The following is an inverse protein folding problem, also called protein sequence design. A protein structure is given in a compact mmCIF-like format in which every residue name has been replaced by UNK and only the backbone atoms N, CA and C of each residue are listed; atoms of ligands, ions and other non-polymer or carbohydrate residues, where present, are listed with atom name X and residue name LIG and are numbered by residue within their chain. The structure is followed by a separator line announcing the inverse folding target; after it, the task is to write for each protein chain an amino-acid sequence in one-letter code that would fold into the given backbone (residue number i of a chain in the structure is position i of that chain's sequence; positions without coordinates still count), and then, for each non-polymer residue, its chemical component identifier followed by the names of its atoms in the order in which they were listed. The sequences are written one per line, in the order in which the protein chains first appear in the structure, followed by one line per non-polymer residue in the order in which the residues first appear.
data_IF_815450693227
#
_entry.id   IF_815450693227
#
_cell.length_a   1.000
_cell.length_b   1.000
_cell.length_c   1.000
_cell.angle_alpha   90.00
_cell.angle_beta   90.00
_cell.angle_gamma   90.00
#
_symmetry.space_group_name_H-M   'P 1'
#
loop_
_entity.id
_entity.type
_entity.pdbx_description
1 polymer ?
#
# COMPACT_ATOMS: atom_id res chain seq x y z
N UNK A 1 -83.26 18.02 47.18
CA UNK A 1 -83.41 16.53 47.97
C UNK A 1 -83.72 15.36 46.63
N UNK A 2 -82.76 14.84 46.05
CA UNK A 2 -83.18 13.33 45.77
C UNK A 2 -82.50 13.08 45.45
N UNK A 3 -81.34 12.01 45.83
CA UNK A 3 -80.52 10.85 45.35
C UNK A 3 -81.81 9.77 44.58
N UNK A 4 -80.78 8.93 43.74
CA UNK A 4 -80.04 7.76 43.76
C UNK A 4 -79.93 7.52 42.54
N UNK A 5 -78.66 6.60 41.81
CA UNK A 5 -77.83 5.55 42.36
C UNK A 5 -76.71 5.55 41.03
N UNK A 6 -75.71 5.07 41.39
CA UNK A 6 -74.04 4.86 40.47
C UNK A 6 -74.17 3.54 39.67
N UNK A 7 -74.51 3.79 38.46
CA UNK A 7 -73.61 2.46 37.62
C UNK A 7 -72.20 2.99 36.89
N UNK A 8 -71.60 1.88 37.28
CA UNK A 8 -70.21 1.85 36.78
C UNK A 8 -69.90 1.41 35.24
N UNK A 9 -68.70 2.67 34.72
CA UNK A 9 -68.53 3.08 33.71
C UNK A 9 -67.23 1.65 33.37
N UNK A 10 -67.42 0.90 32.34
CA UNK A 10 -66.31 0.38 31.41
C UNK A 10 -65.08 1.36 31.45
N UNK A 11 -64.19 0.52 31.33
CA UNK A 11 -62.56 1.05 30.69
C UNK A 11 -62.70 1.72 29.09
N UNK A 12 -61.86 2.36 28.76
CA UNK A 12 -61.55 2.80 26.96
C UNK A 12 -60.70 2.19 26.94
N UNK A 13 -60.65 1.05 25.84
CA UNK A 13 -59.29 0.76 24.97
C UNK A 13 -58.94 2.16 24.81
N UNK A 14 -57.44 1.87 25.15
CA UNK A 14 -56.04 2.89 24.63
C UNK A 14 -55.81 2.10 23.58
N UNK A 15 -55.54 2.37 21.79
CA UNK A 15 -55.18 1.92 20.89
C UNK A 15 -53.38 2.30 21.19
N UNK A 16 -52.39 1.59 21.54
CA UNK A 16 -51.12 1.95 21.29
C UNK A 16 -50.52 1.33 20.18
N UNK A 17 -50.04 2.14 19.37
CA UNK A 17 -49.00 1.86 18.59
C UNK A 17 -47.75 1.66 18.54
N UNK A 18 -47.69 0.29 18.94
CA UNK A 18 -46.05 0.27 19.30
C UNK A 18 -45.39 -0.32 18.44
N UNK A 19 -44.49 0.59 17.74
CA UNK A 19 -43.17 0.91 16.67
C UNK A 19 -42.60 -0.38 17.04
N UNK A 20 -42.65 -1.56 16.53
CA UNK A 20 -41.52 -2.49 16.50
C UNK A 20 -40.08 -2.09 16.04
N UNK A 21 -39.05 -1.68 17.22
CA UNK A 21 -38.28 -1.56 16.80
C UNK A 21 -37.34 -2.82 16.26
N UNK A 22 -36.78 -2.53 14.48
CA UNK A 22 -36.19 -3.13 13.86
C UNK A 22 -34.59 -3.32 15.03
N UNK A 23 -33.90 -4.41 14.88
CA UNK A 23 -32.51 -3.69 15.97
C UNK A 23 -31.74 -3.85 15.09
N UNK A 24 -31.11 -2.94 14.96
CA UNK A 24 -30.22 -1.86 14.18
C UNK A 24 -29.03 -3.61 14.39
N UNK A 25 -28.68 -4.13 12.52
CA UNK A 25 -27.85 -5.13 12.17
C UNK A 25 -26.38 -4.11 12.81
N UNK A 26 -25.71 -4.85 13.37
CA UNK A 26 -24.69 -4.38 13.48
C UNK A 26 -24.11 -4.50 11.91
N UNK A 27 -22.72 -3.75 11.89
CA UNK A 27 -22.38 -4.39 10.80
C UNK A 27 -21.55 -5.85 10.90
N UNK A 28 -22.01 -6.46 10.66
CA UNK A 28 -21.64 -7.87 10.56
C UNK A 28 -19.69 -7.54 9.67
N UNK A 29 -18.69 -7.55 10.28
CA UNK A 29 -17.38 -7.43 9.75
C UNK A 29 -17.60 -8.80 9.07
N UNK A 30 -17.04 -8.85 7.57
CA UNK A 30 -17.18 -10.16 6.82
C UNK A 30 -15.98 -10.75 7.39
N UNK A 31 -15.81 -11.97 7.41
CA UNK A 31 -14.70 -12.70 7.76
C UNK A 31 -13.44 -12.52 6.94
N UNK A 32 -12.25 -12.60 7.40
CA UNK A 32 -10.82 -12.72 6.78
C UNK A 32 -11.03 -13.53 5.33
N UNK A 33 -10.46 -13.53 4.39
CA UNK A 33 -10.35 -14.11 3.65
C UNK A 33 -8.70 -14.92 3.55
N UNK A 34 -9.13 -16.02 3.13
CA UNK A 34 -8.00 -16.55 3.44
C UNK A 34 -6.74 -16.40 2.36
N UNK A 35 -5.73 -15.83 2.25
CA UNK A 35 -4.90 -15.33 0.87
C UNK A 35 -3.40 -15.52 1.02
N UNK A 36 -2.73 -16.03 -0.48
CA UNK A 36 -1.80 -16.71 0.15
C UNK A 36 -0.61 -15.43 0.06
N UNK A 37 -0.10 -15.49 1.16
CA UNK A 37 1.51 -14.58 1.40
C UNK A 37 3.19 -15.11 1.44
N UNK A 38 3.68 -14.85 0.81
CA UNK A 38 5.27 -15.44 0.56
C UNK A 38 6.45 -14.20 1.96
N UNK A 39 6.31 -15.47 3.35
CA UNK A 39 7.07 -14.77 3.86
C UNK A 39 8.38 -15.25 4.11
N UNK A 40 9.38 -14.46 4.78
CA UNK A 40 10.95 -14.68 4.59
C UNK A 40 10.98 -15.59 5.90
N UNK A 41 11.74 -16.90 5.53
CA UNK A 41 12.12 -18.09 6.57
C UNK A 41 13.96 -17.97 6.53
N UNK A 42 14.43 -18.68 7.64
CA UNK A 42 16.03 -18.41 7.87
C UNK A 42 16.02 -19.76 7.43
N UNK A 43 17.60 -19.51 6.41
CA UNK A 43 18.14 -21.27 6.07
C UNK A 43 18.36 -22.13 7.29
N UNK A 44 18.93 -23.30 6.39
CA UNK A 44 19.17 -24.25 7.52
C UNK A 44 19.97 -23.94 8.75
N UNK A 45 20.58 -23.35 8.91
CA UNK A 45 21.45 -22.73 9.97
C UNK A 45 20.91 -21.32 10.89
N UNK A 46 19.66 -21.52 10.27
CA UNK A 46 18.72 -20.14 11.23
C UNK A 46 19.26 -19.11 10.69
N UNK A 47 19.86 -18.61 9.69
CA UNK A 47 20.49 -17.58 9.38
C UNK A 47 19.47 -17.21 8.27
N UNK A 48 19.29 -15.76 8.40
CA UNK A 48 18.48 -15.06 7.16
C UNK A 48 19.72 -14.75 6.14
N UNK A 49 19.66 -15.11 5.21
CA UNK A 49 20.55 -14.86 3.73
C UNK A 49 19.92 -13.96 2.73
N UNK A 50 20.64 -12.64 2.78
CA UNK A 50 19.78 -11.47 2.63
C UNK A 50 20.21 -10.65 1.30
N UNK A 51 20.34 -11.12 0.16
CA UNK A 51 20.99 -10.60 -0.81
C UNK A 51 20.15 -10.90 -2.20
N UNK A 52 20.09 -10.21 -3.29
CA UNK A 52 19.72 -10.80 -4.50
C UNK A 52 20.94 -9.95 -5.38
N UNK A 53 21.57 -11.02 -6.27
CA UNK A 53 22.51 -10.07 -6.98
C UNK A 53 22.40 -10.50 -8.28
N UNK A 54 22.19 -9.54 -9.69
CA UNK A 54 21.99 -9.56 -10.74
C UNK A 54 23.18 -9.58 -11.51
N UNK A 55 23.36 -11.15 -12.00
CA UNK A 55 24.51 -11.92 -12.87
C UNK A 55 24.12 -11.07 -14.28
N UNK A 56 25.27 -10.42 -15.10
CA UNK A 56 25.60 -9.94 -16.51
C UNK A 56 25.16 -10.75 -17.05
N UNK A 57 23.93 -11.02 -18.29
CA UNK A 57 23.45 -12.00 -19.42
C UNK A 57 23.74 -12.91 -19.11
N UNK A 58 23.30 -13.57 -17.56
CA UNK A 58 23.30 -14.71 -17.08
C UNK A 58 24.53 -15.37 -17.19
N UNK A 59 25.65 -14.87 -17.26
CA UNK A 59 27.29 -15.13 -17.20
C UNK A 59 27.32 -14.67 -16.04
N UNK A 60 28.08 -16.26 -15.33
CA UNK A 60 28.11 -15.95 -13.99
C UNK A 60 29.23 -15.52 -13.65
N UNK A 61 29.74 -15.07 -12.95
CA UNK A 61 30.58 -13.86 -12.19
C UNK A 61 31.60 -14.92 -11.25
N UNK A 62 30.93 -15.45 -10.36
CA UNK A 62 31.21 -16.65 -9.42
C UNK A 62 30.55 -17.63 -9.13
N UNK A 63 30.74 -19.20 -8.66
CA UNK A 63 30.00 -20.10 -8.31
C UNK A 63 28.89 -19.22 -7.69
N UNK A 64 28.25 -20.40 -7.56
CA UNK A 64 27.08 -20.30 -5.92
C UNK A 64 27.31 -21.05 -4.79
N UNK A 65 27.11 -19.92 -3.66
CA UNK A 65 27.70 -20.21 -2.22
C UNK A 65 26.39 -21.29 -2.11
N UNK A 66 26.53 -22.15 -0.82
CA UNK A 66 25.85 -22.85 -0.42
C UNK A 66 24.24 -22.18 -0.11
N UNK A 67 23.27 -22.40 -0.33
CA UNK A 67 21.65 -21.85 -0.32
C UNK A 67 21.45 -20.61 -1.15
N UNK A 68 22.17 -20.48 -2.14
CA UNK A 68 21.90 -19.66 -2.95
C UNK A 68 21.74 -20.48 -4.77
N UNK A 69 20.67 -20.12 -5.14
CA UNK A 69 20.09 -20.69 -6.45
C UNK A 69 19.95 -19.34 -7.64
N UNK A 70 19.99 -19.43 -8.87
CA UNK A 70 19.65 -18.65 -10.25
C UNK A 70 17.64 -18.78 -9.85
N UNK A 71 17.39 -17.39 -10.01
CA UNK A 71 16.32 -17.15 -10.44
C UNK A 71 15.72 -17.10 -11.57
N UNK A 72 14.84 -18.31 -12.07
CA UNK A 72 14.67 -17.97 -13.45
C UNK A 72 13.05 -17.73 -14.07
N UNK A 73 12.45 -17.32 -12.73
CA UNK A 73 11.24 -17.31 -12.75
C UNK A 73 11.04 -15.22 -12.73
N UNK A 74 11.33 -15.15 -11.21
CA UNK A 74 10.77 -13.85 -11.18
C UNK A 74 11.80 -12.84 -11.35
N UNK A 75 13.17 -12.94 -11.29
CA UNK A 75 14.28 -12.19 -11.86
C UNK A 75 15.13 -12.78 -12.23
N UNK A 76 15.12 -13.20 -13.65
CA UNK A 76 16.05 -14.39 -14.24
C UNK A 76 17.36 -13.85 -14.50
N UNK A 77 18.59 -14.40 -13.73
CA UNK A 77 19.88 -14.70 -14.02
C UNK A 77 19.97 -13.84 -12.95
N UNK A 78 19.30 -13.41 -11.69
CA UNK A 78 19.65 -12.86 -10.52
C UNK A 78 19.69 -14.32 -9.44
N UNK A 79 20.94 -14.34 -8.92
CA UNK A 79 21.41 -15.06 -7.34
C UNK A 79 20.40 -15.17 -6.33
N UNK A 80 19.80 -15.80 -5.75
CA UNK A 80 18.82 -15.47 -4.61
C UNK A 80 19.36 -16.10 -3.51
N UNK A 81 19.44 -15.59 -2.44
CA UNK A 81 19.70 -16.69 -1.05
C UNK A 81 18.29 -16.38 -0.38
N UNK A 82 17.16 -15.24 -0.54
CA UNK A 82 16.03 -15.62 0.43
C UNK A 82 15.11 -16.36 0.40
N UNK A 83 15.31 -17.42 1.20
CA UNK A 83 13.92 -18.81 1.64
C UNK A 83 12.45 -17.39 1.70
N UNK A 84 11.67 -18.51 1.28
CA UNK A 84 10.43 -18.00 1.86
C UNK A 84 9.53 -19.41 1.07
N UNK A 85 8.32 -19.18 2.65
CA UNK A 85 7.16 -19.51 3.09
C UNK A 85 6.27 -19.43 2.21
N UNK A 86 4.85 -19.58 2.14
CA UNK A 86 4.02 -19.64 1.28
C UNK A 86 2.79 -19.79 2.35
N UNK A 87 2.21 -18.72 2.94
CA UNK A 87 1.12 -18.93 4.00
C UNK A 87 -0.18 -18.89 3.45
N UNK A 88 -0.97 -19.45 4.15
CA UNK A 88 -2.33 -19.19 3.97
C UNK A 88 -2.65 -17.80 5.21
N UNK A 89 -3.25 -16.12 4.92
CA UNK A 89 -2.80 -15.69 5.48
C UNK A 89 -4.70 -15.09 5.75
N UNK A 90 -4.88 -14.63 6.80
CA UNK A 90 -6.47 -13.97 7.01
C UNK A 90 -5.91 -12.82 6.81
N UNK A 91 -6.36 -12.25 5.56
CA UNK A 91 -6.54 -10.82 5.34
C UNK A 91 -7.86 -10.48 5.64
N UNK A 92 -8.33 -9.19 5.91
CA UNK A 92 -9.60 -8.72 6.23
C UNK A 92 -9.45 -7.51 4.65
N UNK A 93 -11.06 -7.36 4.64
CA UNK A 93 -11.31 -6.58 3.45
C UNK A 93 -11.47 -4.52 4.59
N UNK A 94 -10.44 -3.96 4.41
CA UNK A 94 -10.42 -2.58 5.08
C UNK A 94 -11.86 -1.74 4.87
N UNK A 95 -12.55 -2.23 3.63
CA UNK A 95 -14.05 -1.53 3.45
C UNK A 95 -15.16 -1.64 4.42
N UNK A 96 -14.83 -2.54 5.06
CA UNK A 96 -16.48 -3.39 5.62
C UNK A 96 -15.80 -3.13 7.43
N UNK A 97 -14.42 -2.53 7.57
CA UNK A 97 -14.26 -1.48 9.08
C UNK A 97 -15.10 -0.78 9.63
N UNK A 98 -15.48 -0.33 10.72
CA UNK A 98 -16.22 0.90 10.97
C UNK A 98 -15.71 2.10 10.90
N UNK A 99 -14.30 1.89 11.58
CA UNK A 99 -13.51 3.14 11.35
C UNK A 99 -12.60 3.38 10.38
N UNK A 100 -12.24 4.50 9.14
CA UNK A 100 -11.31 3.51 8.21
C UNK A 100 -9.92 3.56 8.56
N UNK A 101 -9.20 3.57 8.08
CA UNK A 101 -7.53 3.59 8.29
C UNK A 101 -6.80 4.85 7.90
N UNK A 102 -5.82 5.47 8.48
CA UNK A 102 -5.22 6.52 8.51
C UNK A 102 -3.90 6.38 8.39
N UNK A 103 -3.02 7.18 7.48
CA UNK A 103 -1.56 6.66 7.49
C UNK A 103 -0.70 7.23 8.80
N UNK A 104 -1.75 8.17 9.41
CA UNK A 104 -0.75 8.32 10.80
C UNK A 104 -0.94 7.04 11.54
N UNK A 105 -2.32 6.15 11.72
CA UNK A 105 -1.99 5.08 12.80
C UNK A 105 -1.82 4.17 12.14
N UNK A 106 -3.07 3.22 11.31
CA UNK A 106 -2.43 2.31 10.74
C UNK A 106 -0.90 2.18 10.04
N UNK A 107 -0.83 3.00 9.36
CA UNK A 107 0.67 3.70 8.03
C UNK A 107 -0.18 3.49 6.52
N UNK A 108 -1.56 3.41 6.49
CA UNK A 108 -1.86 3.36 4.88
C UNK A 108 -3.51 3.89 5.00
N UNK A 109 -3.83 4.24 3.77
CA UNK A 109 -5.23 4.63 3.70
C UNK A 109 -5.85 4.58 2.06
N UNK A 110 -7.21 4.13 2.32
CA UNK A 110 -7.78 4.59 0.74
C UNK A 110 -8.20 6.03 1.14
N UNK A 111 -7.50 6.51 -0.30
CA UNK A 111 -8.49 7.85 -0.97
C UNK A 111 -9.07 7.67 -2.11
N UNK A 112 -9.80 8.82 -2.56
CA UNK A 112 -10.62 8.49 -3.71
C UNK A 112 -10.08 9.83 -4.59
N UNK A 113 -10.22 9.94 -5.55
CA UNK A 113 -10.94 11.33 -6.75
C UNK A 113 -11.52 11.29 -7.26
N UNK A 114 -11.43 12.63 -7.95
CA UNK A 114 -12.91 12.88 -8.74
C UNK A 114 -12.74 12.43 -10.14
N UNK A 115 -11.63 12.18 -10.75
CA UNK A 115 -11.74 11.47 -12.12
C UNK A 115 -10.05 10.06 -12.29
N UNK A 116 -11.41 9.26 -12.98
CA UNK A 116 -10.64 8.41 -12.90
C UNK A 116 -9.23 8.35 -13.29
N UNK A 117 -8.14 7.34 -13.05
CA UNK A 117 -6.75 7.25 -13.70
C UNK A 117 -6.56 5.93 -14.55
N UNK A 118 -7.29 6.50 -15.54
CA UNK A 118 -7.30 4.67 -16.95
C UNK A 118 -5.81 5.35 -17.65
N UNK A 119 -5.27 3.92 -17.58
CA UNK A 119 -3.94 4.12 -18.72
C UNK A 119 -4.37 4.28 -20.01
N UNK A 120 -4.29 5.47 -21.07
CA UNK A 120 -4.55 5.54 -22.19
C UNK A 120 -3.97 4.58 -23.09
N UNK A 121 -4.87 3.87 -24.20
CA UNK A 121 -4.61 3.04 -24.80
C UNK A 121 -2.81 3.20 -25.38
N UNK A 122 -2.11 2.42 -24.94
CA UNK A 122 -0.54 2.80 -25.02
C UNK A 122 0.04 1.85 -25.29
N UNK A 123 -0.57 0.99 -26.79
CA UNK A 123 0.52 -0.19 -27.07
C UNK A 123 1.73 0.15 -27.08
N UNK A 124 2.16 -1.07 -27.30
CA UNK A 124 3.88 -1.13 -26.89
C UNK A 124 4.34 -0.18 -28.10
N UNK A 125 3.70 0.07 -29.38
CA UNK A 125 4.25 0.42 -30.34
C UNK A 125 4.18 1.82 -30.41
N UNK A 126 3.79 2.73 -29.26
CA UNK A 126 3.96 4.21 -29.37
C UNK A 126 4.99 4.03 -29.11
N UNK A 127 5.73 3.25 -27.90
CA UNK A 127 7.15 3.45 -27.16
C UNK A 127 6.93 4.33 -25.91
N UNK A 128 8.12 4.49 -25.24
CA UNK A 128 7.84 5.35 -23.95
C UNK A 128 7.68 6.80 -24.16
N UNK A 129 7.70 7.63 -24.71
CA UNK A 129 7.47 8.82 -25.06
C UNK A 129 5.94 9.50 -24.49
N UNK A 130 4.97 9.06 -25.02
CA UNK A 130 3.71 8.93 -25.06
C UNK A 130 3.07 8.69 -23.72
N UNK A 131 3.80 7.90 -22.92
CA UNK A 131 3.54 7.12 -21.57
C UNK A 131 4.22 8.11 -20.51
N UNK A 132 5.27 8.51 -20.89
CA UNK A 132 6.21 9.68 -19.47
C UNK A 132 5.33 11.21 -19.95
N UNK A 133 4.86 11.58 -21.15
CA UNK A 133 4.48 13.00 -21.09
C UNK A 133 2.99 12.59 -20.49
N UNK A 134 2.29 11.47 -21.03
CA UNK A 134 0.72 11.08 -20.34
C UNK A 134 0.85 11.35 -18.53
N UNK A 135 1.91 10.46 -17.71
CA UNK A 135 2.70 10.75 -16.67
C UNK A 135 3.01 12.06 -16.03
N UNK A 136 3.96 12.69 -16.96
CA UNK A 136 4.14 14.07 -16.04
C UNK A 136 3.14 14.93 -16.16
N UNK A 137 2.04 15.35 -17.28
CA UNK A 137 0.83 16.11 -17.89
C UNK A 137 -0.09 15.26 -17.03
N UNK A 138 -0.19 14.71 -16.65
CA UNK A 138 -1.78 13.88 -15.91
C UNK A 138 -1.71 13.08 -14.75
N UNK A 139 -1.27 12.39 -14.73
CA UNK A 139 -0.92 11.59 -13.37
C UNK A 139 -0.24 12.09 -12.07
N UNK A 140 1.00 12.18 -12.40
CA UNK A 140 1.87 12.72 -11.29
C UNK A 140 1.19 13.92 -11.05
N UNK A 141 0.71 14.93 -11.79
CA UNK A 141 0.27 16.25 -10.80
C UNK A 141 -0.84 16.06 -9.94
N UNK A 142 -1.69 14.73 -10.43
CA UNK A 142 -3.01 14.47 -9.90
C UNK A 142 -2.88 13.37 -8.72
N UNK A 143 -1.64 12.55 -8.73
CA UNK A 143 -1.23 11.80 -7.92
C UNK A 143 -0.39 12.69 -6.65
N UNK A 144 0.11 13.86 -6.81
CA UNK A 144 0.73 14.32 -5.46
C UNK A 144 0.10 15.28 -5.12
N UNK A 145 -1.14 15.97 -5.46
CA UNK A 145 -2.08 16.65 -4.93
C UNK A 145 -2.49 15.35 -3.86
N UNK A 146 -3.00 14.60 -4.53
CA UNK A 146 -3.65 14.17 -3.55
C UNK A 146 -3.01 13.27 -2.52
N UNK A 147 -2.13 13.21 -2.64
CA UNK A 147 -0.28 12.70 -1.48
C UNK A 147 -0.27 14.01 -0.46
N UNK A 148 -0.21 14.74 -1.08
CA UNK A 148 -0.23 16.59 -0.47
C UNK A 148 -1.79 16.09 0.58
N UNK A 149 -2.64 16.76 0.11
CA UNK A 149 -4.24 16.66 0.83
C UNK A 149 -4.33 15.38 1.73
N UNK A 150 -4.07 14.39 1.67
CA UNK A 150 -4.05 13.21 2.23
C UNK A 150 -3.39 13.06 3.40
N UNK A 151 -1.64 13.60 3.11
CA UNK A 151 -1.19 13.84 4.04
C UNK A 151 -1.30 14.71 5.23
N UNK A 152 -1.63 16.08 5.09
CA UNK A 152 -2.37 17.10 5.88
C UNK A 152 -3.30 16.42 6.46
N UNK A 153 -4.45 15.73 6.29
CA UNK A 153 -5.58 15.18 6.81
C UNK A 153 -5.08 14.58 7.98
N UNK A 154 -4.23 13.49 7.35
CA UNK A 154 -4.00 12.35 8.37
C UNK A 154 -3.17 12.56 9.54
N UNK A 155 -1.87 13.49 9.19
CA UNK A 155 -1.47 14.09 10.41
C UNK A 155 -1.72 15.20 11.22
N UNK A 156 -2.62 16.07 10.48
CA UNK A 156 -3.32 17.16 11.15
C UNK A 156 -1.90 18.48 10.93
N UNK A 157 -1.34 18.12 9.92
CA UNK A 157 0.07 19.31 9.94
C UNK A 157 -0.12 19.45 8.59
N UNK A 158 0.65 21.05 8.49
CA UNK A 158 0.29 21.34 6.98
C UNK A 158 1.72 20.95 5.85
N UNK A 159 1.47 20.50 4.86
CA UNK A 159 2.71 20.03 3.96
C UNK A 159 3.17 21.19 3.08
N UNK A 160 4.14 21.24 3.04
CA UNK A 160 4.97 21.96 2.24
C UNK A 160 5.32 21.79 0.92
N UNK A 161 6.16 20.29 0.54
CA UNK A 161 6.37 19.87 -0.61
C UNK A 161 6.47 18.24 -0.79
N UNK A 162 5.78 17.64 -2.00
CA UNK A 162 5.45 16.49 -2.46
C UNK A 162 6.32 16.37 -3.88
N UNK A 163 7.36 15.47 -3.55
CA UNK A 163 8.39 15.08 -5.04
C UNK A 163 8.35 13.69 -4.71
N UNK A 164 7.23 13.38 -6.11
CA UNK A 164 7.66 12.13 -6.63
C UNK A 164 9.03 11.84 -7.32
N UNK A 165 9.71 10.56 -6.78
CA UNK A 165 10.96 10.06 -6.60
C UNK A 165 10.93 9.06 -8.09
N UNK A 166 9.92 7.92 -8.03
CA UNK A 166 10.08 7.02 -9.08
C UNK A 166 8.72 6.47 -9.42
N UNK A 167 8.32 5.92 -9.91
CA UNK A 167 7.09 4.82 -10.18
C UNK A 167 7.53 3.56 -11.10
N UNK A 168 6.55 2.70 -10.98
CA UNK A 168 6.74 1.47 -11.11
C UNK A 168 5.59 0.93 -11.87
N UNK A 169 5.39 0.41 -13.61
CA UNK A 169 3.85 -0.18 -13.98
C UNK A 169 4.22 -1.48 -13.20
N UNK A 170 2.86 -2.06 -13.15
CA UNK A 170 3.06 -3.43 -12.77
C UNK A 170 1.29 -4.14 -13.94
N UNK A 171 1.96 -5.15 -14.63
CA UNK A 171 0.74 -5.98 -14.76
C UNK A 171 0.88 -6.90 -14.53
N UNK A 172 -0.50 -8.08 -14.50
CA UNK A 172 -0.61 -9.24 -14.57
C UNK A 172 -0.71 -10.41 -16.30
N UNK A 173 -0.54 -9.57 -17.45
CA UNK A 173 -0.53 -10.06 -18.21
C UNK A 173 0.82 -9.89 -19.30
N UNK A 174 1.70 -9.02 -18.90
CA UNK A 174 3.13 -8.48 -19.18
C UNK A 174 2.73 -7.51 -20.30
N UNK A 175 1.51 -7.43 -20.37
CA UNK A 175 1.32 -5.81 -21.39
C UNK A 175 1.45 -4.29 -20.93
N UNK A 176 2.22 -3.91 -21.38
CA UNK A 176 1.90 -2.16 -21.34
C UNK A 176 3.61 -2.33 -21.76
N UNK A 177 4.02 -0.68 -21.26
CA UNK A 177 5.49 -0.08 -21.41
C UNK A 177 6.66 -0.25 -20.13
N UNK A 178 7.32 -1.37 -20.37
CA UNK A 178 8.48 -2.17 -19.48
C UNK A 178 7.87 -2.65 -17.87
N UNK A 179 6.76 -3.73 -17.99
CA UNK A 179 5.90 -3.50 -17.21
C UNK A 179 6.57 -4.58 -16.41
N UNK A 180 6.58 -4.17 -15.10
CA UNK A 180 6.82 -5.16 -14.03
C UNK A 180 5.76 -6.23 -13.63
N UNK A 181 6.48 -7.66 -13.14
CA UNK A 181 5.83 -8.54 -12.31
C UNK A 181 5.43 -8.18 -10.90
N UNK A 182 4.17 -8.46 -10.54
CA UNK A 182 3.52 -8.80 -9.18
C UNK A 182 4.62 -9.22 -8.32
N UNK A 183 5.03 -8.50 -6.90
CA UNK A 183 6.01 -9.14 -5.69
C UNK A 183 4.99 -9.69 -4.59
N UNK A 184 5.01 -11.07 -4.62
CA UNK A 184 3.93 -11.92 -4.02
C UNK A 184 4.92 -12.20 -2.39
N UNK A 185 6.33 -11.65 -2.48
CA UNK A 185 7.25 -11.78 -1.11
C UNK A 185 6.50 -10.74 -0.47
N UNK A 186 6.65 -10.95 0.82
CA UNK A 186 5.72 -9.63 1.93
C UNK A 186 6.96 -8.82 2.24
N UNK A 187 7.33 -7.71 1.98
CA UNK A 187 8.65 -6.37 1.65
C UNK A 187 7.70 -5.03 2.49
N UNK A 188 8.58 -4.52 3.02
CA UNK A 188 8.53 -3.20 2.92
C UNK A 188 9.68 -2.13 2.24
N UNK A 189 9.41 -1.13 1.50
CA UNK A 189 10.43 -0.50 0.37
C UNK A 189 11.84 -0.13 0.80
N UNK A 190 12.04 0.48 2.51
CA UNK A 190 12.88 1.18 2.96
C UNK A 190 12.99 0.56 3.99
N UNK A 191 14.81 0.52 4.15
CA UNK A 191 15.15 0.61 5.81
C UNK A 191 15.15 1.76 6.38
N UNK A 192 15.74 1.85 7.98
CA UNK A 192 15.97 3.86 8.08
C UNK A 192 17.21 4.09 7.34
N UNK A 193 18.24 3.36 6.77
CA UNK A 193 19.30 3.89 6.07
C UNK A 193 18.98 4.03 4.80
N UNK A 194 18.17 3.21 4.05
CA UNK A 194 17.68 3.07 2.80
C UNK A 194 16.87 4.19 2.43
N UNK A 195 16.14 4.50 3.05
CA UNK A 195 14.93 5.76 3.20
C UNK A 195 15.62 6.96 2.97
N UNK A 196 17.21 7.29 4.10
CA UNK A 196 17.42 8.08 4.22
C UNK A 196 18.55 8.13 2.78
N UNK A 197 18.85 7.32 2.50
CA UNK A 197 20.20 7.20 1.45
C UNK A 197 19.15 7.62 0.16
N UNK A 198 17.90 7.18 0.15
CA UNK A 198 17.03 7.58 -1.21
C UNK A 198 17.02 9.02 -1.35
N UNK A 199 16.26 9.85 -0.12
CA UNK A 199 16.40 11.30 0.20
C UNK A 199 17.86 11.80 -0.20
N UNK A 200 18.22 11.71 -0.18
CA UNK A 200 19.91 11.97 -0.94
C UNK A 200 19.88 11.99 -2.31
N UNK A 201 20.26 11.15 -2.34
CA UNK A 201 20.15 10.02 -4.33
C UNK A 201 19.53 10.59 -5.05
N UNK A 202 18.07 10.97 -4.75
CA UNK A 202 17.16 11.49 -5.54
C UNK A 202 17.09 11.75 -7.02
N UNK A 203 16.62 11.11 -8.14
CA UNK A 203 16.02 12.05 -9.03
C UNK A 203 14.98 12.08 -9.00
N UNK A 204 14.44 13.15 -8.76
CA UNK A 204 12.97 14.23 -8.63
C UNK A 204 12.54 14.15 -10.00
N UNK A 205 11.48 13.04 -10.12
CA UNK A 205 10.91 13.22 -11.82
C UNK A 205 9.43 14.21 -11.64
N UNK A 206 8.78 14.67 -10.45
CA UNK A 206 8.20 15.54 -10.42
C UNK A 206 7.90 16.41 -8.69
N UNK A 207 7.91 18.11 -8.82
CA UNK A 207 7.34 18.32 -8.06
C UNK A 207 6.18 19.66 -7.67
N UNK A 208 5.79 18.99 -5.98
CA UNK A 208 4.87 20.02 -5.63
C UNK A 208 4.87 20.93 -4.64
N UNK A 209 5.10 22.50 -4.79
CA UNK A 209 5.60 22.79 -3.31
C UNK A 209 6.84 23.66 -3.98
N UNK A 210 7.58 24.31 -2.99
CA UNK A 210 8.38 25.29 -3.62
C UNK A 210 9.89 24.73 -3.91
N UNK A 211 9.81 23.71 -4.24
CA UNK A 211 11.05 22.70 -5.82
C UNK A 211 12.26 22.46 -4.88
N UNK A 212 12.31 22.83 -3.18
CA UNK A 212 13.54 22.54 -2.72
C UNK A 212 13.61 21.00 -2.51
N UNK A 213 14.75 20.97 -3.02
CA UNK A 213 14.98 19.42 -2.55
C UNK A 213 14.86 18.85 -1.40
N UNK A 214 13.86 18.11 -0.60
CA UNK A 214 13.80 17.33 0.50
C UNK A 214 14.63 16.44 0.85
N UNK A 215 15.39 16.53 2.47
CA UNK A 215 16.38 16.12 2.73
C UNK A 215 15.94 15.31 3.91
N UNK A 216 16.85 14.17 4.65
CA UNK A 216 16.67 13.62 5.96
C UNK A 216 16.42 14.89 7.06
N UNK A 217 17.05 15.67 6.70
CA UNK A 217 16.82 17.05 7.87
C UNK A 217 15.28 17.76 8.22
N UNK A 218 14.56 17.69 7.13
CA UNK A 218 13.14 17.94 6.69
C UNK A 218 12.95 17.09 7.97
N UNK A 219 12.75 16.01 8.20
CA UNK A 219 12.34 15.36 8.86
C UNK A 219 10.77 14.50 7.78
N UNK A 220 11.07 14.31 6.41
CA UNK A 220 9.82 13.74 5.62
C UNK A 220 8.84 12.51 5.55
N UNK A 221 8.11 12.21 5.38
CA UNK A 221 7.73 11.08 5.21
C UNK A 221 7.88 10.46 3.63
N UNK A 222 8.44 9.02 3.33
CA UNK A 222 8.33 8.37 2.37
C UNK A 222 6.48 7.67 2.15
N UNK A 223 6.02 7.92 1.23
CA UNK A 223 4.50 7.75 1.02
C UNK A 223 4.56 7.00 -0.56
N UNK A 224 4.57 5.89 -0.46
CA UNK A 224 4.15 5.31 -1.68
C UNK A 224 2.42 5.37 -1.96
N UNK A 225 2.00 5.48 -3.30
CA UNK A 225 0.69 5.45 -3.54
C UNK A 225 0.40 4.66 -4.61
N UNK A 226 -0.11 3.48 -4.71
CA UNK A 226 -0.83 2.27 -5.26
C UNK A 226 -1.79 3.06 -6.00
N UNK A 227 -2.14 3.11 -7.36
CA UNK A 227 -3.24 3.67 -8.26
C UNK A 227 -3.62 2.32 -9.40
N UNK A 228 -4.92 1.62 -8.89
CA UNK A 228 -5.34 1.39 -10.05
C UNK A 228 -5.47 1.98 -11.81
N UNK A 229 -5.02 1.38 -12.36
CA UNK A 229 -5.13 1.68 -14.04
C UNK A 229 -6.15 1.12 -15.16
N UNK A 230 -6.89 0.38 -14.27
CA UNK A 230 -8.47 -0.51 -15.08
C UNK A 230 -9.10 0.01 -14.01
N UNK A 231 -10.88 -0.04 -14.79
CA UNK A 231 -11.95 0.06 -13.68
C UNK A 231 -12.02 -0.49 -12.88
N UNK A 232 -11.44 -1.47 -12.44
CA UNK A 232 -11.48 -2.38 -11.29
C UNK A 232 -10.43 -3.42 -11.00
N UNK A 233 -9.76 -3.67 -10.01
CA UNK A 233 -9.01 -4.67 -9.56
C UNK A 233 -9.43 -5.78 -8.79
N UNK A 234 -9.64 -7.27 -10.03
CA UNK A 234 -10.59 -8.52 -9.40
C UNK A 234 -8.59 -9.15 -8.49
N UNK A 235 -7.95 -9.18 -9.72
CA UNK A 235 -6.63 -10.05 -9.66
C UNK A 235 -5.74 -9.57 -8.96
N UNK A 236 -5.04 -10.66 -8.31
CA UNK A 236 -3.76 -9.65 -7.48
C UNK A 236 -3.84 -8.66 -6.83
N UNK A 237 -4.89 -8.45 -6.05
CA UNK A 237 -5.16 -7.01 -5.12
C UNK A 237 -3.94 -6.65 -4.18
N UNK A 238 -3.57 -5.82 -3.68
CA UNK A 238 -2.62 -5.60 -2.80
C UNK A 238 -2.95 -5.71 -1.28
N UNK A 239 -2.41 -6.45 -0.57
CA UNK A 239 -2.45 -6.22 0.76
C UNK A 239 -1.07 -5.90 1.36
N UNK A 240 -1.75 -4.77 2.81
CA UNK A 240 -1.00 -4.20 3.53
C UNK A 240 -1.31 -4.50 4.98
N UNK A 241 0.14 -4.31 5.82
CA UNK A 241 0.33 -4.90 7.14
C UNK A 241 0.16 -3.62 8.07
N UNK A 242 -0.95 -3.52 9.17
CA UNK A 242 -0.97 -2.74 9.72
C UNK A 242 0.01 -2.10 11.28
N UNK A 243 0.97 -0.87 10.89
CA UNK A 243 2.58 -1.03 11.04
C UNK A 243 2.15 -0.70 12.56
N UNK A 244 0.63 -0.92 13.14
CA UNK A 244 0.70 -1.20 14.75
C UNK A 244 0.97 -2.47 15.42
N UNK A 245 0.68 -3.89 14.28
CA UNK A 245 0.96 -4.94 14.54
C UNK A 245 1.97 -5.36 13.85
N UNK A 246 2.68 -4.55 13.08
CA UNK A 246 4.21 -5.22 12.49
C UNK A 246 5.50 -4.66 13.89
N UNK A 247 6.17 -5.99 13.96
CA UNK A 247 6.87 -6.15 14.93
C UNK A 247 8.38 -5.95 14.27
N UNK A 248 9.40 -4.84 15.00
CA UNK A 248 10.43 -4.67 13.94
C UNK A 248 11.22 -5.86 13.97
N UNK A 249 10.95 -7.47 14.61
CA UNK A 249 11.70 -8.58 14.77
C UNK A 249 11.24 -8.92 13.42
N UNK A 250 10.05 -8.35 13.39
CA UNK A 250 9.54 -9.09 12.06
C UNK A 250 9.80 -8.66 10.23
N UNK A 251 10.48 -7.51 10.63
CA UNK A 251 11.65 -7.03 9.58
C UNK A 251 12.88 -7.65 9.66
N UNK A 252 13.18 -8.55 8.27
CA UNK A 252 14.37 -8.74 8.15
C UNK A 252 15.12 -8.02 6.87
N UNK A 253 16.05 -7.56 6.96
CA UNK A 253 16.67 -6.38 5.76
C UNK A 253 17.10 -7.31 4.35
N UNK A 254 16.98 -6.47 3.58
CA UNK A 254 17.30 -7.39 2.42
C UNK A 254 18.69 -6.42 1.73
N UNK A 255 19.65 -6.89 1.29
CA UNK A 255 20.30 -6.00 0.07
C UNK A 255 20.08 -6.41 -1.14
N UNK A 256 20.02 -5.61 -2.04
CA UNK A 256 20.03 -5.73 -3.35
C UNK A 256 21.25 -5.47 -4.14
N UNK A 257 21.72 -5.95 -4.49
CA UNK A 257 23.07 -5.72 -5.92
C UNK A 257 22.78 -5.51 -7.27
N UNK A 258 22.75 -4.25 -7.51
CA UNK A 258 22.45 -3.82 -9.02
C UNK A 258 23.68 -3.47 -9.70
N UNK A 259 24.09 -3.80 -10.72
CA UNK A 259 24.95 -3.36 -11.74
C UNK A 259 25.52 -1.87 -10.85
N UNK A 260 24.88 -0.93 -11.09
CA UNK A 260 25.07 0.53 -11.07
C UNK A 260 24.91 0.74 -9.23
N UNK A 261 24.34 0.25 -8.69
CA UNK A 261 23.85 0.32 -6.75
C UNK A 261 24.02 -0.52 -6.49
N UNK A 262 23.75 -0.29 -4.94
CA UNK A 262 22.93 -1.63 -3.49
C UNK A 262 21.94 -0.84 -3.51
N UNK A 263 20.80 -1.28 -3.27
CA UNK A 263 19.86 -1.48 -3.33
C UNK A 263 19.50 -2.35 -1.56
N UNK A 264 18.77 -1.70 -0.66
CA UNK A 264 18.34 -1.91 0.59
C UNK A 264 16.89 -2.16 1.06
N UNK A 265 16.36 -3.03 1.45
CA UNK A 265 14.32 -3.48 1.84
C UNK A 265 14.63 -3.79 3.13
N UNK A 266 13.05 -3.74 3.59
CA UNK A 266 12.63 -5.71 4.37
C UNK A 266 12.38 -6.64 3.70
N UNK A 267 12.60 -7.64 3.76
CA UNK A 267 11.70 -9.14 3.60
C UNK A 267 10.84 -9.09 4.65
N UNK A 268 9.49 -9.69 4.78
CA UNK A 268 8.60 -9.74 6.38
C UNK A 268 8.79 -11.42 6.73
N UNK A 269 8.74 -11.79 8.40
CA UNK A 269 8.78 -12.75 8.41
C UNK A 269 7.15 -13.00 8.90
N UNK A 270 6.82 -14.12 9.27
CA UNK A 270 5.75 -14.17 9.53
C UNK A 270 5.46 -13.72 11.13
N UNK A 271 4.84 -13.61 10.96
CA UNK A 271 4.64 -12.57 12.86
C UNK A 271 3.06 -12.71 13.22
N UNK A 272 2.83 -13.54 14.47
CA UNK A 272 1.89 -14.21 15.64
C UNK A 272 0.67 -12.66 15.41
N UNK A 273 1.13 -11.29 15.85
CA UNK A 273 0.30 -10.34 16.08
C UNK A 273 -0.17 -9.58 14.45
N UNK A 274 0.24 -9.52 13.53
CA UNK A 274 0.36 -9.41 12.16
C UNK A 274 -1.10 -8.83 11.63
N UNK A 275 -1.78 -8.03 11.49
CA UNK A 275 -2.54 -7.77 10.61
C UNK A 275 -2.69 -7.18 9.58
N UNK A 276 -3.10 -8.08 8.86
CA UNK A 276 -3.33 -7.95 7.21
C UNK A 276 -4.74 -7.83 6.85
N UNK A 277 -4.37 -6.60 5.89
CA UNK A 277 -5.91 -5.67 5.26
C UNK A 277 -5.60 -6.24 3.41
N UNK A 278 -6.63 -5.44 3.06
CA UNK A 278 -6.83 -4.64 2.08
C UNK A 278 -8.43 -4.73 1.14
N UNK A 279 -8.02 -3.75 0.32
CA UNK A 279 -9.73 -2.94 0.06
C UNK A 279 -9.75 -3.57 -1.28
N UNK A 280 -10.86 -4.82 -0.83
CA UNK A 280 -11.78 -5.14 -2.26
C UNK A 280 -12.18 -4.57 -3.35
N UNK A 281 -11.90 -5.08 -5.01
CA UNK A 281 -12.34 -4.46 -5.90
C UNK A 281 -11.89 -2.21 -6.12
N UNK A 282 -10.93 -2.42 -5.58
CA UNK A 282 -10.21 -1.41 -5.64
C UNK A 282 -10.43 -0.94 -6.93
N UNK A 283 -10.84 0.70 -7.20
CA UNK A 283 -11.62 1.38 -8.90
C UNK A 283 -10.45 2.42 -8.96
N UNK A 284 -10.81 2.71 -10.73
CA UNK A 284 -9.53 3.60 -10.90
C UNK A 284 -9.58 4.77 -10.29
N UNK A 285 -10.44 5.30 -9.47
CA UNK A 285 -10.60 6.41 -9.03
C UNK A 285 -10.31 6.28 -7.40
N UNK A 286 -9.77 5.16 -6.93
CA UNK A 286 -9.64 5.06 -5.64
C UNK A 286 -8.09 5.26 -5.51
N UNK A 287 -6.80 5.32 -4.45
CA UNK A 287 -5.39 5.16 -4.50
C UNK A 287 -5.41 4.63 -3.53
N UNK A 288 -4.83 3.43 -3.41
CA UNK A 288 -4.15 3.21 -1.81
C UNK A 288 -2.51 3.80 -1.17
N UNK A 289 -2.97 4.43 -0.16
CA UNK A 289 -1.65 5.63 0.15
C UNK A 289 -1.06 5.06 1.44
N UNK A 290 0.08 4.36 1.47
CA UNK A 290 0.80 3.71 2.50
C UNK A 290 2.13 4.31 2.99
N UNK A 291 2.67 4.54 4.36
CA UNK A 291 3.67 5.17 4.79
C UNK A 291 5.44 4.00 4.24
N UNK A 292 5.85 3.88 4.04
CA UNK A 292 7.10 3.26 3.48
C UNK A 292 8.47 3.37 4.13
N UNK A 293 8.72 5.15 5.07
CA UNK A 293 9.50 5.10 5.75
C UNK A 293 9.52 6.13 6.44
N UNK A 294 9.82 6.45 7.60
CA UNK A 294 9.60 7.51 8.43
C UNK A 294 11.04 7.86 9.13
N UNK A 295 11.47 8.91 9.86
CA UNK A 295 12.69 9.84 10.03
C UNK A 295 12.39 8.07 11.67
N UNK A 296 11.25 8.15 12.45
CA UNK A 296 11.21 7.14 13.61
C UNK A 296 11.36 5.42 12.82
N UNK A 297 11.70 5.56 11.99
CA UNK A 297 11.60 3.58 11.33
C UNK A 297 10.18 3.05 11.82
N UNK A 298 9.52 3.73 11.55
CA UNK A 298 8.20 3.50 11.11
C UNK A 298 7.67 2.59 9.60
N UNK A 299 7.71 2.07 8.69
CA UNK A 299 6.88 1.26 7.60
C UNK A 299 5.65 0.60 7.77
N UNK A 300 5.56 -0.03 6.29
CA UNK A 300 4.29 -0.61 6.28
C UNK A 300 4.74 -1.55 4.96
N UNK A 301 4.16 -2.60 5.72
CA UNK A 301 4.65 -4.08 4.94
C UNK A 301 3.37 -4.33 3.77
N UNK A 302 3.81 -4.82 2.84
CA UNK A 302 2.82 -4.93 2.05
C UNK A 302 3.24 -6.33 1.12
N UNK A 303 2.37 -6.80 0.15
CA UNK A 303 2.50 -7.95 -0.91
C UNK A 303 1.32 -7.76 -1.64
N UNK A 304 1.99 -8.51 -2.59
CA UNK A 304 0.38 -8.61 -3.92
C UNK A 304 0.21 -9.63 -3.54
N UNK A 305 -1.07 -10.13 -3.50
CA UNK A 305 -2.35 -11.68 -3.11
C UNK A 305 -3.23 -11.77 -3.92
N UNK A 306 -3.31 -13.50 -3.94
CA UNK A 306 -4.52 -13.91 -4.56
C UNK A 306 -5.57 -14.23 -3.66
N UNK A 307 -6.84 -13.27 -4.41
CA UNK A 307 -8.01 -13.60 -3.29
C UNK A 307 -9.01 -14.86 -4.46
N UNK A 308 -8.92 -16.00 -3.60
CA UNK A 308 -9.31 -16.96 -4.25
C UNK A 308 -10.76 -16.75 -4.44
N UNK A 309 -11.50 -16.13 -4.00
CA UNK A 309 -12.98 -15.93 -3.91
C UNK A 309 -13.41 -14.77 -5.34
N UNK A 310 -12.82 -14.16 -6.04
CA UNK A 310 -12.73 -12.97 -7.41
C UNK A 310 -12.64 -14.35 -8.40
N UNK A 311 -13.06 -14.38 -9.80
CA UNK A 311 -13.34 -14.83 -10.76
C UNK A 311 -12.30 -15.56 -11.49
N UNK A 312 -12.26 -16.65 -12.20
CA UNK A 312 -11.00 -17.25 -12.68
C UNK A 312 -10.74 -16.37 -14.19
N UNK A 313 -11.94 -15.68 -14.27
CA UNK A 313 -11.67 -15.24 -15.64
C UNK A 313 -11.62 -13.74 -15.78
N UNK A 314 -11.20 -13.24 -14.38
CA UNK A 314 -11.34 -11.45 -14.19
C UNK A 314 -10.17 -10.80 -15.20
N UNK A 315 -10.49 -9.86 -15.12
CA UNK A 315 -9.69 -9.16 -16.38
C UNK A 315 -8.23 -9.00 -15.56
N UNK A 316 -6.70 -8.65 -16.36
CA UNK A 316 -5.42 -8.57 -15.83
C UNK A 316 -5.90 -7.29 -14.96
N UNK A 317 -4.67 -7.34 -14.15
CA UNK A 317 -4.37 -6.13 -12.64
C UNK A 317 -3.25 -5.08 -14.29
N UNK A 318 -3.75 -3.86 -13.79
CA UNK A 318 -2.88 -2.95 -14.01
C UNK A 318 -2.89 -2.11 -13.13
N UNK A 319 -1.76 -1.66 -12.51
CA UNK A 319 -1.38 -0.49 -11.60
C UNK A 319 0.02 -0.12 -11.58
N UNK A 320 -0.03 1.37 -11.30
CA UNK A 320 0.31 1.91 -11.05
C UNK A 320 1.13 2.69 -9.39
N UNK A 321 2.33 1.80 -9.07
CA UNK A 321 3.41 2.57 -7.63
C UNK A 321 4.23 3.50 -7.80
N UNK A 322 3.61 4.59 -7.25
CA UNK A 322 4.40 6.17 -7.33
C UNK A 322 5.21 6.42 -5.52
N UNK A 323 6.27 6.45 -5.61
CA UNK A 323 7.16 6.57 -4.30
C UNK A 323 7.29 8.13 -3.99
N UNK A 324 6.87 8.96 -3.18
CA UNK A 324 7.07 10.46 -2.65
C UNK A 324 7.88 10.52 -2.04
N UNK A 325 8.50 11.86 -1.55
CA UNK A 325 8.60 12.09 -0.41
C UNK A 325 8.31 13.35 -0.26
N UNK A 326 7.71 13.67 1.07
CA UNK A 326 6.68 14.65 1.39
C UNK A 326 7.36 15.58 3.21
N UNK A 327 7.36 16.51 2.80
CA UNK A 327 7.95 17.51 3.43
C UNK A 327 6.68 18.64 4.19
N UNK A 328 7.12 18.43 5.37
CA UNK A 328 5.77 19.38 6.30
C UNK A 328 6.38 20.56 6.90
N UNK A 329 5.58 21.82 6.57
CA UNK A 329 5.98 22.81 7.27
C UNK A 329 6.54 23.03 8.14
N UNK A 330 7.58 23.73 8.54
CA UNK A 330 8.26 24.29 9.66
C UNK A 330 7.11 24.57 10.90
N UNK A 331 7.45 24.31 12.10
CA UNK A 331 6.54 24.91 13.33
C UNK A 331 7.09 26.34 13.00
N UNK A 332 8.05 27.00 13.02
CA UNK A 332 9.09 28.34 12.98
C UNK A 332 8.40 29.36 10.98
N UNK A 333 7.98 28.49 10.52
CA UNK A 333 6.82 29.20 9.38
C UNK A 333 5.53 29.30 9.38
N UNK A 334 4.57 28.35 10.69
CA UNK A 334 3.00 28.62 10.48
C UNK A 334 2.87 29.78 11.44
N UNK A 335 3.69 30.52 11.66
CA UNK A 335 3.14 31.96 12.40
C UNK A 335 2.72 31.76 13.52
N UNK A 336 2.94 32.33 14.28
CA UNK A 336 2.34 32.17 15.99
C UNK A 336 0.89 33.17 15.86
N UNK A 337 -0.10 32.59 15.76
CA UNK A 337 -1.26 33.62 15.82
C UNK A 337 -1.56 33.57 17.37
N UNK A 338 -0.77 34.15 18.01
CA UNK A 338 -0.82 35.15 19.28
C UNK A 338 -2.60 35.44 19.64
#
# INVERSE_FOLDING_TARGET
MSSSEALSRPPARARGDAVAEVPSAQPCAALPVAMDVAFAVPGAEGQFYRYCYVSRDGVRERELLPGEWLDEQVVPGSVRCDRFEVVATAIRDARLHPEPASLSTAGFALRRHAAALVLPDLSAAAGRGPYEAWLRGELLPKAAKLVHSAVEEDFGRPVDAVHAIDFTLRTTDGSGVDPRNVVLEAHADFTPESGARRLREERVVFKLGDGRAITAEDRPLLVNLWQPLVETVYRVPLAVCDGRSLASEDLVRKTMYFESRTGEVFNVRRGGAQEWWYYRHMRAEEALLFVTWTPDGKTTAHSAVEDPTDPADAPPRRSLEVRFAVRFKRYQDLGTTS
#
